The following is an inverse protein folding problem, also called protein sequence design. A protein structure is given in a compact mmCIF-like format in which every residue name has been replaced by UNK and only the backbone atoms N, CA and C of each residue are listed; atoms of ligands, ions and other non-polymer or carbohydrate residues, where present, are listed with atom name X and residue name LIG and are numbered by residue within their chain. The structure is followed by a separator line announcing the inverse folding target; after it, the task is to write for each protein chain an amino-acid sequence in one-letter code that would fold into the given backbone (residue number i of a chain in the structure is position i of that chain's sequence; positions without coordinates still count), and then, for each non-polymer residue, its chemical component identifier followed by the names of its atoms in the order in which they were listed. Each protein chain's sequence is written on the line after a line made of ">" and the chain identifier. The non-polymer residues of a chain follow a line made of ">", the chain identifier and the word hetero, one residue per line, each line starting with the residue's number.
data_IF_080348159867
#
_entry.id   IF_080348159867
#
_cell.length_a   1.000
_cell.length_b   1.000
_cell.length_c   1.000
_cell.angle_alpha   90.00
_cell.angle_beta   90.00
_cell.angle_gamma   90.00
#
_symmetry.space_group_name_H-M   'P 1'
#
loop_
_entity.id
_entity.type
_entity.pdbx_description
1 polymer ?
#
# COMPACT_ATOMS: atom_id res chain seq x y z
N UNK A 1 -51.78 -27.67 48.30
CA UNK A 1 -50.54 -27.98 48.27
C UNK A 1 -50.28 -27.42 46.44
N UNK A 2 -49.22 -26.36 46.21
CA UNK A 2 -49.14 -25.64 45.00
C UNK A 2 -47.96 -25.93 44.75
N UNK A 3 -47.30 -26.66 44.86
CA UNK A 3 -46.32 -27.10 44.29
C UNK A 3 -45.35 -26.40 43.06
N UNK A 4 -45.13 -25.08 43.20
CA UNK A 4 -44.28 -24.26 41.87
C UNK A 4 -42.99 -25.16 41.56
N UNK A 5 -43.11 -25.89 40.51
CA UNK A 5 -41.88 -26.34 39.99
C UNK A 5 -41.00 -25.47 39.79
N UNK A 6 -39.63 -24.86 39.89
CA UNK A 6 -39.01 -24.02 39.82
C UNK A 6 -38.45 -24.94 38.63
N UNK A 7 -38.73 -24.24 37.52
CA UNK A 7 -37.35 -24.77 36.72
C UNK A 7 -36.01 -23.57 36.65
N UNK A 8 -34.96 -24.62 36.30
CA UNK A 8 -33.56 -23.78 36.49
C UNK A 8 -33.32 -22.75 35.37
N UNK A 9 -34.06 -21.45 35.20
CA UNK A 9 -33.36 -20.30 34.51
C UNK A 9 -31.93 -19.90 34.45
N UNK A 10 -31.67 -18.92 33.66
CA UNK A 10 -30.38 -18.60 33.09
C UNK A 10 -30.21 -17.89 34.72
N UNK A 11 -29.06 -18.24 35.19
CA UNK A 11 -28.48 -17.63 36.20
C UNK A 11 -28.18 -16.21 36.05
N UNK A 12 -28.22 -15.16 37.09
CA UNK A 12 -28.09 -14.29 36.61
C UNK A 12 -26.51 -13.81 36.78
N UNK A 13 -26.32 -13.15 35.25
CA UNK A 13 -25.27 -13.09 34.62
C UNK A 13 -24.57 -14.18 33.81
N UNK A 14 -25.45 -15.02 33.56
CA UNK A 14 -25.15 -15.99 32.21
C UNK A 14 -25.11 -15.43 31.08
N UNK A 15 -24.41 -15.41 30.24
CA UNK A 15 -24.38 -14.99 28.85
C UNK A 15 -22.80 -14.20 28.38
N UNK A 16 -22.77 -14.60 27.03
CA UNK A 16 -21.24 -13.62 26.51
C UNK A 16 -21.48 -11.58 26.84
N UNK A 17 -20.62 -11.57 27.74
CA UNK A 17 -20.66 -9.49 27.70
C UNK A 17 -21.02 -9.22 26.40
N UNK A 18 -21.90 -8.26 26.27
CA UNK A 18 -21.90 -7.69 24.68
C UNK A 18 -20.97 -6.69 24.28
N UNK A 19 -20.26 -7.60 23.66
CA UNK A 19 -18.73 -6.55 22.83
C UNK A 19 -19.20 -5.29 22.19
N UNK A 20 -18.43 -4.43 22.89
CA UNK A 20 -18.22 -3.35 23.04
C UNK A 20 -18.46 -2.85 21.99
N UNK A 21 -18.69 -1.83 21.32
CA UNK A 21 -19.03 -1.54 19.78
C UNK A 21 -18.07 -0.36 19.89
N UNK A 22 -17.13 -0.97 19.46
CA UNK A 22 -15.73 0.38 18.74
C UNK A 22 -16.70 1.03 17.31
N UNK A 23 -16.67 2.29 17.98
CA UNK A 23 -16.70 3.25 16.92
C UNK A 23 -16.60 3.11 15.70
N UNK A 24 -16.74 2.57 14.79
CA UNK A 24 -16.04 2.82 13.34
C UNK A 24 -16.08 4.03 12.77
N UNK A 25 -14.33 4.87 12.96
CA UNK A 25 -14.26 5.78 12.15
C UNK A 25 -14.52 5.54 10.86
N UNK A 26 -15.54 6.51 10.53
CA UNK A 26 -16.44 6.97 8.91
C UNK A 26 -14.76 7.33 8.25
N UNK A 27 -14.16 7.08 7.19
CA UNK A 27 -13.04 7.41 6.71
C UNK A 27 -13.87 8.30 5.73
N UNK A 28 -13.19 9.83 6.06
CA UNK A 28 -13.51 10.90 4.64
C UNK A 28 -12.96 10.43 3.53
N UNK A 29 -13.73 10.39 2.75
CA UNK A 29 -13.62 10.39 1.32
C UNK A 29 -14.01 11.33 0.83
N UNK A 30 -13.26 12.12 -0.14
CA UNK A 30 -13.89 13.47 -1.15
C UNK A 30 -13.67 12.19 -2.60
N UNK A 31 -15.08 12.06 -2.99
CA UNK A 31 -15.29 11.16 -4.20
C UNK A 31 -14.40 10.92 -5.26
N UNK A 32 -13.37 12.30 -5.79
CA UNK A 32 -12.68 12.07 -7.00
C UNK A 32 -10.87 11.88 -6.48
N UNK A 33 -10.95 11.37 -5.85
CA UNK A 33 -9.42 10.50 -5.10
C UNK A 33 -9.27 9.57 -5.61
N UNK A 34 -8.16 9.41 -6.69
CA UNK A 34 -7.32 8.05 -6.64
C UNK A 34 -7.07 7.03 -5.68
N UNK A 35 -6.96 6.08 -6.21
CA UNK A 35 -7.08 5.13 -5.33
C UNK A 35 -5.46 4.77 -4.26
N UNK A 36 -4.68 5.34 -4.48
CA UNK A 36 -3.63 5.75 -4.13
C UNK A 36 -3.30 6.55 -3.07
N UNK A 37 -4.34 7.95 -3.66
CA UNK A 37 -4.50 8.92 -2.69
C UNK A 37 -5.41 8.77 -1.13
N UNK A 38 -5.85 7.70 -1.56
CA UNK A 38 -7.51 7.37 -0.49
C UNK A 38 -5.86 6.22 0.37
N UNK A 39 -5.37 5.76 -0.08
CA UNK A 39 -4.27 4.77 0.66
C UNK A 39 -3.53 5.78 1.55
N UNK A 40 -3.09 6.69 0.56
CA UNK A 40 -1.85 7.40 1.26
C UNK A 40 -2.84 8.62 2.63
N UNK A 41 -3.82 8.80 2.60
CA UNK A 41 -4.72 10.01 3.49
C UNK A 41 -5.12 8.61 4.43
N UNK A 42 -5.32 7.85 4.54
CA UNK A 42 -5.70 6.35 5.39
C UNK A 42 -4.53 5.78 6.24
N UNK A 43 -2.90 6.00 5.55
CA UNK A 43 -2.01 5.73 6.19
C UNK A 43 -1.39 7.22 7.00
N UNK A 44 -1.64 8.32 6.84
CA UNK A 44 -1.35 9.70 7.17
C UNK A 44 -2.19 9.98 8.70
N UNK A 45 -3.54 9.44 8.54
CA UNK A 45 -4.53 9.57 9.47
C UNK A 45 -4.65 8.62 11.32
N UNK A 46 -4.15 9.43 11.86
CA UNK A 46 -3.66 9.37 13.59
C UNK A 46 -5.18 8.72 14.07
N UNK A 47 -6.26 9.00 13.46
CA UNK A 47 -7.62 8.32 14.04
C UNK A 47 -7.46 6.99 13.82
N UNK A 48 -7.10 6.87 12.74
CA UNK A 48 -7.41 5.18 12.51
C UNK A 48 -6.40 4.20 13.07
N UNK A 49 -7.15 2.95 13.08
CA UNK A 49 -6.69 2.10 13.83
C UNK A 49 -5.46 1.24 13.29
N UNK A 50 -4.13 1.40 13.75
CA UNK A 50 -2.78 0.94 13.61
C UNK A 50 -3.31 -0.54 12.29
N UNK A 51 -3.81 -1.14 12.69
CA UNK A 51 -4.09 -2.65 11.65
C UNK A 51 -4.28 -2.07 9.93
N UNK A 52 -5.47 -1.40 10.11
CA UNK A 52 -6.07 -0.67 8.98
C UNK A 52 -4.79 0.03 8.40
N UNK A 53 -3.94 1.20 9.18
CA UNK A 53 -2.89 1.66 8.78
C UNK A 53 -1.93 0.92 8.18
N UNK A 54 -1.34 -0.18 8.58
CA UNK A 54 -0.89 -1.19 7.65
C UNK A 54 -1.09 -1.86 6.84
N UNK A 55 -2.09 -1.90 6.56
CA UNK A 55 -2.92 -3.22 5.48
C UNK A 55 -2.85 -1.70 4.38
N UNK A 56 -3.34 -0.67 4.27
CA UNK A 56 -2.72 0.44 3.66
C UNK A 56 -1.81 0.64 2.97
N UNK A 57 -0.28 0.67 3.94
CA UNK A 57 0.93 0.80 3.56
C UNK A 57 1.18 -0.64 2.79
N UNK A 58 0.93 -1.72 2.91
CA UNK A 58 1.26 -2.80 2.10
C UNK A 58 1.06 -2.99 1.19
N UNK A 59 -0.89 -2.01 0.66
CA UNK A 59 -1.21 -2.35 -0.59
C UNK A 59 -1.10 -1.18 -1.42
N UNK A 60 -0.92 0.35 -0.94
CA UNK A 60 0.07 1.53 -1.33
C UNK A 60 1.61 1.26 -1.94
N UNK A 61 2.39 0.21 -1.45
CA UNK A 61 3.87 -0.01 -1.84
C UNK A 61 4.14 -0.86 -3.03
N UNK A 62 2.86 -1.33 -3.56
CA UNK A 62 2.40 -2.05 -5.02
C UNK A 62 2.56 -1.35 -6.00
N UNK A 63 2.27 0.19 -5.65
CA UNK A 63 2.08 0.71 -6.63
C UNK A 63 2.99 1.95 -6.43
N UNK A 64 3.70 2.36 -5.61
CA UNK A 64 5.19 3.00 -5.48
C UNK A 64 6.40 2.49 -5.75
N UNK A 65 6.44 1.20 -6.12
CA UNK A 65 7.61 0.31 -6.26
C UNK A 65 7.37 -0.92 -7.50
N UNK A 66 8.16 -0.84 -8.52
CA UNK A 66 7.81 -1.50 -9.53
C UNK A 66 7.98 -2.86 -9.26
N UNK A 67 7.29 -4.18 -8.91
CA UNK A 67 8.00 -5.50 -9.04
C UNK A 67 9.02 -5.67 -9.88
N UNK A 68 10.03 -5.99 -9.34
CA UNK A 68 11.21 -6.42 -10.30
C UNK A 68 10.49 -7.14 -11.31
N UNK A 69 9.71 -8.20 -11.42
CA UNK A 69 9.34 -8.51 -12.84
C UNK A 69 8.18 -7.55 -13.63
N UNK A 70 7.97 -6.30 -12.99
CA UNK A 70 6.87 -5.88 -13.92
C UNK A 70 8.01 -4.49 -14.77
N UNK A 71 8.45 -4.37 -14.27
CA UNK A 71 9.80 -3.26 -14.86
C UNK A 71 10.24 -3.98 -15.82
N UNK A 72 10.10 -3.62 -17.03
CA UNK A 72 10.61 -3.87 -18.26
C UNK A 72 12.31 -4.14 -18.14
N UNK A 73 12.92 -5.03 -17.83
CA UNK A 73 14.30 -6.03 -17.86
C UNK A 73 14.88 -5.03 -19.01
N UNK A 74 14.11 -4.94 -19.84
CA UNK A 74 14.74 -4.88 -21.22
C UNK A 74 15.18 -2.88 -21.29
N UNK A 75 13.83 -2.38 -20.87
CA UNK A 75 14.20 -1.15 -20.52
C UNK A 75 15.31 -0.87 -19.60
N UNK A 76 15.60 -1.51 -18.38
CA UNK A 76 16.50 -1.24 -17.11
C UNK A 76 17.84 -1.12 -17.78
N UNK A 77 17.78 -2.23 -18.83
CA UNK A 77 19.33 -2.56 -19.35
C UNK A 77 19.73 -1.83 -20.16
N UNK A 78 18.93 -1.52 -21.15
CA UNK A 78 18.70 -0.08 -22.09
C UNK A 78 19.27 1.17 -21.61
N UNK A 79 18.66 1.65 -19.99
CA UNK A 79 18.87 2.82 -19.57
C UNK A 79 20.24 2.40 -18.99
N UNK A 80 20.46 1.73 -18.27
CA UNK A 80 21.85 1.09 -17.86
C UNK A 80 22.86 1.51 -18.87
N UNK A 81 22.90 0.80 -20.12
CA UNK A 81 23.74 0.50 -21.23
C UNK A 81 24.22 1.88 -22.05
N UNK A 82 22.82 2.68 -22.00
CA UNK A 82 22.90 4.46 -22.33
C UNK A 82 23.45 5.12 -21.24
N UNK A 83 24.26 5.04 -20.16
CA UNK A 83 24.14 5.33 -19.11
C UNK A 83 25.91 5.11 -18.98
N UNK A 84 25.73 3.68 -19.48
CA UNK A 84 27.00 3.26 -19.18
C UNK A 84 28.15 4.33 -20.39
N UNK A 85 27.16 4.23 -21.82
CA UNK A 85 28.12 4.77 -23.52
C UNK A 85 28.19 6.13 -23.23
N UNK A 86 27.51 7.34 -22.54
CA UNK A 86 28.09 8.14 -22.31
C UNK A 86 29.02 8.57 -21.14
N UNK A 87 29.20 7.59 -20.51
CA UNK A 87 30.93 7.72 -19.57
C UNK A 87 31.91 7.33 -20.62
N UNK A 88 33.36 6.96 -19.18
CA UNK A 88 34.25 6.84 -19.89
C UNK A 88 34.51 5.49 -20.88
N UNK A 89 33.17 4.52 -20.40
CA UNK A 89 32.94 3.76 -21.47
C UNK A 89 32.49 4.23 -22.70
N UNK A 90 32.30 5.43 -23.76
CA UNK A 90 31.68 5.93 -24.47
C UNK A 90 32.44 5.65 -25.57
N UNK A 91 32.27 5.79 -26.96
CA UNK A 91 32.59 6.11 -27.73
C UNK A 91 33.80 7.33 -28.69
N UNK A 92 34.94 6.73 -29.05
CA UNK A 92 35.71 8.24 -29.34
C UNK A 92 35.11 9.11 -30.15
N UNK A 93 35.77 9.98 -29.81
CA UNK A 93 35.51 11.19 -31.43
C UNK A 93 35.68 10.18 -32.31
N UNK A 94 35.20 10.78 -33.67
CA UNK A 94 35.40 10.32 -35.28
C UNK A 94 37.24 10.97 -35.35
N UNK A 95 37.69 10.62 -36.17
CA UNK A 95 38.90 11.17 -36.69
C UNK A 95 38.65 12.19 -37.43
N UNK A 96 39.01 13.15 -37.32
CA UNK A 96 38.81 14.61 -38.68
C UNK A 96 39.23 14.27 -39.48
N UNK A 97 38.50 14.66 -40.57
CA UNK A 97 38.75 14.28 -42.37
C UNK A 97 39.62 15.53 -42.55
N UNK A 98 40.91 15.70 -42.96
CA UNK A 98 41.38 16.74 -43.58
C UNK A 98 41.07 16.55 -44.79
N UNK A 99 39.78 17.65 -45.21
CA UNK A 99 39.88 17.84 -46.53
C UNK A 99 40.61 19.28 -46.85
N UNK A 100 41.90 18.66 -47.50
CA UNK A 100 42.49 19.23 -48.53
C UNK A 100 42.20 20.36 -49.52
N UNK A 101 42.70 21.56 -49.49
CA UNK A 101 41.88 22.65 -50.69
C UNK A 101 42.55 22.42 -51.62
#
# INVERSE_FOLDING_TARGET
>A
MTDKKQHGGARPGAGRKPKTQEEKLTITTNGAQTPLEFLLSVMNDKKIEDRLRLDAAKTAAQYCHLKKGDGGLKDEKQAASKKASSGKFGPSSPPVRLVRP
#
